data_IF_386593730416
#
_entry.id   IF_386593730416
#
_cell.length_a   1.000
_cell.length_b   1.000
_cell.length_c   1.000
_cell.angle_alpha   90.00
_cell.angle_beta   90.00
_cell.angle_gamma   90.00
#
_symmetry.space_group_name_H-M   'P 1'
#
loop_
_entity.id
_entity.type
_entity.pdbx_description
1 polymer ?
#
# COMPACT_ATOMS: atom_id res chain seq x y z
N UNK A 1 -15.51 -2.29 -13.71
CA UNK A 1 -14.61 -2.12 -12.92
C UNK A 1 -13.72 -2.87 -12.83
N UNK A 2 -12.20 -2.60 -13.68
CA UNK A 2 -10.93 -3.38 -13.40
C UNK A 2 -9.95 -2.31 -12.72
N UNK A 3 -9.46 -3.04 -11.49
CA UNK A 3 -8.57 -2.30 -11.12
C UNK A 3 -7.39 -2.83 -10.77
N UNK A 4 -6.14 -2.29 -11.06
CA UNK A 4 -5.31 -2.82 -10.92
C UNK A 4 -4.10 -2.35 -9.60
N UNK A 5 -3.77 -3.50 -8.98
CA UNK A 5 -3.49 -2.91 -7.73
C UNK A 5 -1.70 -3.01 -7.71
N UNK A 6 -0.55 -2.47 -7.35
CA UNK A 6 0.53 -2.39 -7.88
C UNK A 6 0.97 -2.16 -6.22
N UNK A 7 2.02 -2.99 -5.59
CA UNK A 7 2.08 -2.54 -4.16
C UNK A 7 3.35 -3.62 -4.16
N UNK A 8 3.50 -3.61 -2.61
CA UNK A 8 5.14 -4.60 -1.82
C UNK A 8 4.29 -5.71 -1.17
N UNK A 9 4.67 -6.18 -0.68
CA UNK A 9 4.73 -7.25 0.53
C UNK A 9 3.57 -7.04 1.37
N UNK A 10 3.13 -5.92 1.45
CA UNK A 10 1.49 -5.53 2.15
C UNK A 10 0.39 -5.85 1.38
N UNK A 11 0.81 -6.07 0.04
CA UNK A 11 -0.63 -6.24 -0.86
C UNK A 11 -1.24 -7.55 0.03
N UNK A 12 -0.36 -8.97 0.24
CA UNK A 12 -0.59 -10.20 1.14
C UNK A 12 -2.53 -10.18 1.47
N UNK A 13 -1.99 -9.19 2.57
CA UNK A 13 -3.26 -8.69 3.42
C UNK A 13 -4.71 -8.31 2.22
N UNK A 14 -4.29 -7.88 1.37
CA UNK A 14 -5.46 -7.15 0.30
C UNK A 14 -5.74 -8.45 -0.60
N UNK A 15 -4.93 -9.08 -1.12
CA UNK A 15 -4.95 -10.29 -1.48
C UNK A 15 -6.21 -11.38 -0.60
N UNK A 16 -5.49 -11.89 0.63
CA UNK A 16 -6.56 -12.39 1.04
C UNK A 16 -7.52 -12.54 1.39
N UNK A 17 -8.18 -11.43 1.80
CA UNK A 17 -9.39 -10.30 1.66
C UNK A 17 -9.93 -10.47 0.60
N UNK A 18 -9.35 -10.35 -0.69
CA UNK A 18 -10.24 -10.30 -1.54
C UNK A 18 -11.29 -10.97 -2.41
N UNK A 19 -9.79 -12.54 -1.58
CA UNK A 19 -10.38 -13.95 -2.25
C UNK A 19 -11.58 -14.33 -1.32
N UNK A 20 -11.84 -13.59 -0.27
CA UNK A 20 -12.97 -14.06 0.94
C UNK A 20 -14.28 -13.31 0.45
N UNK A 21 -14.11 -11.68 0.35
CA UNK A 21 -15.10 -10.53 -0.28
C UNK A 21 -15.63 -10.17 -1.87
N UNK A 22 -14.79 -10.75 -2.68
CA UNK A 22 -14.91 -10.52 -3.87
C UNK A 22 -16.31 -10.83 -4.10
N UNK A 23 -16.68 -11.52 -4.11
CA UNK A 23 -18.53 -11.94 -4.00
C UNK A 23 -19.59 -11.09 -4.00
N UNK A 24 -18.85 -9.94 -2.98
CA UNK A 24 -19.83 -8.95 -2.80
C UNK A 24 -19.74 -7.68 -3.42
N UNK A 25 -18.78 -7.94 -4.43
CA UNK A 25 -18.14 -7.25 -5.64
C UNK A 25 -18.21 -7.35 -6.93
N UNK A 26 -19.39 -7.94 -7.67
CA UNK A 26 -19.53 -8.36 -8.85
C UNK A 26 -18.77 -7.81 -9.80
N UNK A 27 -19.28 -6.52 -9.81
CA UNK A 27 -18.72 -5.99 -10.97
C UNK A 27 -17.19 -5.10 -11.00
N UNK A 28 -16.59 -5.48 -10.00
CA UNK A 28 -15.02 -5.35 -9.45
C UNK A 28 -13.95 -6.46 -9.66
N UNK A 29 -13.09 -6.06 -10.63
CA UNK A 29 -12.09 -7.39 -10.74
C UNK A 29 -10.91 -6.68 -10.14
N UNK A 30 -10.01 -7.17 -9.17
CA UNK A 30 -8.89 -6.56 -8.70
C UNK A 30 -7.70 -7.57 -9.81
N UNK A 31 -6.88 -6.81 -9.65
CA UNK A 31 -5.57 -7.54 -10.70
C UNK A 31 -4.06 -6.67 -9.97
N UNK A 32 -3.46 -7.57 -9.22
CA UNK A 32 -2.25 -7.78 -8.50
C UNK A 32 -0.72 -7.86 -8.90
N UNK A 33 -0.50 -6.63 -9.40
CA UNK A 33 1.16 -6.53 -9.65
C UNK A 33 2.15 -6.50 -7.74
N UNK A 34 2.25 -7.06 -7.00
CA UNK A 34 3.20 -7.25 -6.17
C UNK A 34 4.31 -7.56 -6.30
N UNK A 35 5.34 -7.14 -5.36
CA UNK A 35 6.80 -7.56 -5.30
C UNK A 35 6.98 -6.70 -3.90
N UNK A 36 7.88 -7.79 -3.25
CA UNK A 36 8.87 -7.97 -2.09
C UNK A 36 9.40 -6.28 -1.99
N UNK A 37 9.76 -5.33 -1.37
CA UNK A 37 10.27 -3.78 -1.35
C UNK A 37 11.18 -3.50 -2.59
N UNK A 38 12.54 -4.31 -2.27
CA UNK A 38 13.34 -4.08 -3.18
C UNK A 38 13.18 -4.11 -4.70
N UNK A 39 12.05 -6.06 -4.82
CA UNK A 39 11.54 -5.88 -6.18
C UNK A 39 10.85 -5.30 -6.87
N UNK A 40 9.87 -4.69 -6.33
CA UNK A 40 8.63 -3.55 -6.67
C UNK A 40 9.52 -2.44 -7.27
N UNK A 41 11.10 -1.84 -6.89
CA UNK A 41 11.36 -0.67 -7.09
C UNK A 41 11.96 -0.84 -8.91
N UNK A 42 11.92 -2.16 -9.14
CA UNK A 42 12.75 -2.74 -10.26
C UNK A 42 11.73 -2.98 -11.20
N UNK A 43 10.48 -2.11 -11.30
CA UNK A 43 9.57 -1.97 -12.31
C UNK A 43 9.90 -0.50 -12.96
N UNK A 44 9.32 -0.25 -14.18
CA UNK A 44 9.67 0.56 -15.23
C UNK A 44 8.80 1.19 -15.75
N UNK A 45 8.34 1.98 -16.95
CA UNK A 45 7.54 1.80 -18.00
C UNK A 45 8.05 1.55 -19.51
N UNK A 46 7.84 0.75 -20.24
CA UNK A 46 8.37 0.54 -21.70
C UNK A 46 7.34 0.19 -22.27
N UNK A 47 7.17 -0.16 -23.71
CA UNK A 47 6.52 -0.09 -24.74
C UNK A 47 4.73 0.77 -24.07
N UNK A 48 4.74 1.78 -23.28
CA UNK A 48 3.20 1.66 -22.80
C UNK A 48 2.64 1.54 -21.77
N UNK A 49 3.53 0.27 -21.21
CA UNK A 49 3.49 -0.46 -19.91
C UNK A 49 4.35 -0.90 -18.99
N UNK A 50 3.78 -0.55 -17.80
CA UNK A 50 4.72 -0.85 -16.60
C UNK A 50 5.47 -2.53 -16.38
N UNK A 51 6.67 -2.87 -16.06
CA UNK A 51 7.09 -3.34 -16.82
C UNK A 51 8.46 -4.18 -15.81
N UNK A 52 8.31 -5.36 -15.11
CA UNK A 52 9.57 -5.42 -14.54
C UNK A 52 10.98 -5.44 -15.30
N UNK A 53 11.92 -5.37 -14.13
CA UNK A 53 13.45 -4.68 -15.30
C UNK A 53 14.30 -5.88 -15.15
N UNK A 54 13.94 -7.13 -14.22
CA UNK A 54 14.47 -8.33 -14.13
C UNK A 54 13.72 -9.35 -14.39
N UNK A 55 14.35 -10.46 -14.22
CA UNK A 55 13.44 -12.07 -14.77
C UNK A 55 12.84 -11.87 -13.38
N UNK A 56 13.38 -12.40 -11.97
CA UNK A 56 13.13 -12.51 -10.86
C UNK A 56 11.86 -11.65 -10.60
N UNK A 57 12.02 -10.49 -10.97
CA UNK A 57 11.00 -9.92 -10.57
C UNK A 57 9.58 -10.21 -11.42
N UNK A 58 9.87 -10.32 -13.12
CA UNK A 58 8.99 -10.46 -13.33
C UNK A 58 8.36 -12.20 -13.37
N UNK A 59 9.19 -12.74 -12.98
CA UNK A 59 7.84 -13.81 -12.18
C UNK A 59 7.56 -14.17 -11.14
N UNK A 60 8.06 -13.04 -9.88
CA UNK A 60 7.02 -12.40 -8.77
C UNK A 60 5.85 -12.09 -9.34
N UNK A 61 5.70 -10.95 -10.25
CA UNK A 61 4.41 -10.38 -10.56
C UNK A 61 3.60 -11.21 -11.60
N UNK A 62 4.04 -12.48 -12.62
CA UNK A 62 3.27 -13.68 -12.74
C UNK A 62 2.56 -14.31 -12.34
N UNK A 63 3.23 -14.10 -10.79
CA UNK A 63 2.37 -15.12 -9.49
C UNK A 63 1.24 -14.29 -9.21
N UNK A 64 1.40 -13.29 -8.74
CA UNK A 64 0.71 -12.39 -7.97
C UNK A 64 -0.33 -11.29 -8.92
N UNK A 65 -0.28 -11.93 -9.73
CA UNK A 65 -1.04 -11.16 -11.03
C UNK A 65 -2.13 -12.49 -11.59
N UNK A 66 -2.13 -13.30 -11.60
CA UNK A 66 -2.86 -14.65 -11.91
C UNK A 66 -2.30 -14.75 -13.34
N UNK A 67 -0.93 -14.38 -13.73
CA UNK A 67 -0.12 -15.17 -15.22
C UNK A 67 0.25 -14.30 -15.93
N UNK A 68 0.25 -12.93 -15.74
CA UNK A 68 0.92 -11.80 -16.34
C UNK A 68 1.82 -11.13 -15.82
N UNK A 69 2.77 -10.95 -16.87
CA UNK A 69 4.32 -10.59 -17.56
C UNK A 69 4.08 -8.86 -17.02
N UNK A 70 3.22 -7.89 -17.23
CA UNK A 70 3.85 -6.75 -17.13
C UNK A 70 2.19 -6.19 -17.02
N UNK A 71 1.70 -4.56 -16.56
CA UNK A 71 0.41 -4.06 -16.28
C UNK A 71 0.25 -3.46 -17.45
N UNK A 72 -0.02 -3.54 -18.00
CA UNK A 72 -0.88 -2.59 -19.46
C UNK A 72 -2.13 -1.81 -19.06
N UNK A 73 -1.84 -0.33 -18.87
CA UNK A 73 -2.76 0.40 -18.39
C UNK A 73 -4.27 0.72 -19.43
N UNK A 74 -3.99 -0.06 -20.26
CA UNK A 74 -5.42 0.02 -21.52
C UNK A 74 -6.33 -1.10 -20.77
N UNK A 75 -6.09 -2.24 -20.25
CA UNK A 75 -6.41 -3.38 -19.54
C UNK A 75 -7.33 -2.80 -18.30
N UNK A 76 -6.95 -1.72 -17.37
CA UNK A 76 -7.42 -1.19 -16.47
C UNK A 76 -8.55 -0.06 -16.23
N UNK A 77 -8.87 0.38 -15.05
CA UNK A 77 -10.29 1.41 -15.40
C UNK A 77 -9.62 2.25 -14.31
N UNK A 78 -8.91 1.57 -13.41
CA UNK A 78 -8.12 2.44 -12.29
C UNK A 78 -6.91 2.00 -11.49
N UNK A 79 -6.02 2.26 -10.96
CA UNK A 79 -4.97 2.28 -10.39
C UNK A 79 -4.47 2.69 -8.70
N UNK A 80 -4.35 1.39 -8.16
CA UNK A 80 -4.01 1.65 -6.45
C UNK A 80 -2.53 1.41 -6.45
N UNK A 81 -1.42 2.14 -6.31
CA UNK A 81 -0.39 1.82 -5.18
C UNK A 81 -0.62 1.65 -4.11
N UNK A 82 -0.22 0.67 -3.16
CA UNK A 82 -0.56 0.23 -2.03
C UNK A 82 0.83 -0.58 -1.42
N UNK A 83 0.84 0.47 0.18
CA UNK A 83 1.59 0.02 0.90
C UNK A 83 3.49 0.38 0.42
N UNK A 84 3.16 1.02 -0.40
CA UNK A 84 4.56 1.75 -1.31
C UNK A 84 5.17 3.26 -0.22
N UNK A 85 4.55 3.91 0.58
CA UNK A 85 4.91 4.87 1.18
C UNK A 85 5.18 4.24 2.89
N UNK A 86 6.67 4.13 3.24
CA UNK A 86 7.13 3.51 4.82
C UNK A 86 6.19 4.57 6.18
N UNK A 87 5.68 4.09 6.94
CA UNK A 87 5.05 4.57 7.90
C UNK A 87 6.23 4.64 8.63
N UNK A 88 6.32 6.07 9.72
CA UNK A 88 7.46 6.13 10.62
C UNK A 88 7.05 5.38 11.24
N UNK A 89 8.67 5.20 12.22
CA UNK A 89 8.14 3.94 13.73
C UNK A 89 7.29 4.14 14.80
N UNK A 90 6.71 3.74 15.80
CA UNK A 90 5.75 3.69 16.58
C UNK A 90 6.64 4.67 18.03
N UNK A 91 7.82 4.87 17.91
CA UNK A 91 8.49 5.45 18.93
C UNK A 91 8.89 6.35 18.55
N UNK A 92 9.06 7.33 17.37
CA UNK A 92 9.16 8.70 16.44
C UNK A 92 8.24 9.59 17.27
N UNK A 93 7.98 10.31 17.94
CA UNK A 93 7.51 11.44 18.49
C UNK A 93 7.53 12.65 17.92
N UNK A 94 6.75 13.47 17.40
CA UNK A 94 6.62 14.73 16.92
C UNK A 94 6.49 15.93 17.37
N UNK A 95 5.96 15.92 18.54
CA UNK A 95 5.47 16.76 19.46
C UNK A 95 6.60 17.58 19.81
N UNK A 96 7.93 17.70 19.46
CA UNK A 96 8.76 18.49 19.96
C UNK A 96 9.39 19.23 18.88
N UNK A 97 8.66 18.81 17.76
CA UNK A 97 9.07 19.04 17.03
C UNK A 97 8.45 20.52 15.88
N UNK A 98 9.16 21.65 15.42
CA UNK A 98 8.35 22.70 14.75
C UNK A 98 7.58 21.87 13.63
N UNK A 99 6.43 22.48 13.50
CA UNK A 99 5.68 22.34 12.44
C UNK A 99 6.85 22.20 10.96
N UNK A 100 7.31 22.96 10.49
CA UNK A 100 8.60 23.20 9.41
C UNK A 100 9.17 22.22 9.14
N UNK A 101 9.78 21.64 10.70
CA UNK A 101 10.69 20.44 10.60
C UNK A 101 9.71 19.23 10.35
N UNK A 102 8.79 18.73 10.73
CA UNK A 102 7.62 17.65 10.82
C UNK A 102 7.36 17.21 9.30
N UNK A 103 6.63 18.56 8.63
CA UNK A 103 6.51 18.74 7.11
C UNK A 103 7.56 18.45 6.17
N UNK A 104 9.01 18.78 6.22
CA UNK A 104 10.13 18.31 5.88
C UNK A 104 10.28 16.77 5.80
N UNK A 105 9.88 16.60 6.93
CA UNK A 105 10.90 15.29 7.28
C UNK A 105 9.31 13.91 6.70
N UNK A 106 8.14 14.39 6.53
CA UNK A 106 7.18 13.76 5.96
C UNK A 106 7.43 13.71 4.40
N UNK A 107 7.76 15.30 3.78
CA UNK A 107 7.89 15.50 2.41
C UNK A 107 8.66 14.59 2.26
N UNK A 108 10.23 14.21 3.06
CA UNK A 108 11.52 13.33 2.18
C UNK A 108 11.15 12.04 2.58
N UNK A 109 10.17 11.55 3.36
CA UNK A 109 10.04 10.51 3.54
C UNK A 109 9.06 10.32 2.40
N UNK A 110 8.03 10.68 1.65
CA UNK A 110 7.19 10.70 0.77
C UNK A 110 7.74 10.93 -0.28
N UNK A 111 8.64 11.73 -0.62
CA UNK A 111 9.56 11.77 -1.91
C UNK A 111 10.09 10.63 -2.61
N UNK A 112 11.21 9.76 -1.23
CA UNK A 112 11.66 8.46 -1.60
C UNK A 112 10.97 7.39 -1.44
N UNK A 113 9.79 7.68 -1.51
CA UNK A 113 9.20 6.32 -1.79
C UNK A 113 8.76 5.52 -2.81
N UNK A 114 8.63 4.42 -3.71
CA UNK A 114 8.41 4.23 -4.40
C UNK A 114 7.08 4.25 -5.23
N UNK A 115 5.48 4.60 -4.43
CA UNK A 115 5.08 5.59 -4.95
C UNK A 115 4.63 6.63 -5.43
N UNK A 116 5.65 7.43 -5.46
CA UNK A 116 5.81 8.95 -5.89
C UNK A 116 6.81 8.37 -7.44
N UNK A 117 7.47 7.39 -6.87
CA UNK A 117 8.39 6.95 -8.19
C UNK A 117 7.39 6.70 -9.87
N UNK A 118 6.96 5.49 -9.12
CA UNK A 118 5.95 4.81 -10.37
C UNK A 118 4.74 5.42 -10.55
N UNK A 119 4.31 5.77 -9.28
CA UNK A 119 2.87 6.89 -9.80
C UNK A 119 3.06 7.90 -10.81
N UNK A 120 4.42 9.02 -10.80
CA UNK A 120 4.90 9.69 -11.83
C UNK A 120 5.59 8.96 -13.22
N UNK A 121 5.79 7.48 -13.30
CA UNK A 121 5.97 6.78 -14.59
C UNK A 121 4.66 6.41 -14.63
N UNK A 122 3.55 5.47 -14.30
CA UNK A 122 2.61 5.19 -15.07
C UNK A 122 1.76 6.82 -15.46
N UNK A 123 2.10 7.73 -15.06
CA UNK A 123 1.02 8.73 -15.36
C UNK A 123 2.12 9.80 -16.61
N UNK A 124 3.08 8.66 -17.44
CA UNK A 124 3.92 9.56 -17.92
C UNK A 124 2.63 8.45 -19.43
N UNK A 125 1.84 7.28 -19.12
CA UNK A 125 1.28 6.56 -20.59
C UNK A 125 -0.18 6.21 -20.05
N UNK A 126 -0.79 7.38 -18.85
CA UNK A 126 -2.39 7.03 -19.22
C UNK A 126 -2.64 8.17 -18.07
N UNK A 127 -3.57 8.45 -18.39
CA UNK A 127 -4.47 9.55 -17.86
C UNK A 127 -5.60 9.32 -17.16
N UNK A 128 -5.40 7.65 -16.30
CA UNK A 128 -6.82 7.31 -15.82
C UNK A 128 -6.48 7.44 -14.14
N UNK A 129 -7.22 7.29 -13.55
CA UNK A 129 -7.33 7.44 -12.00
C UNK A 129 -6.52 6.81 -11.37
N UNK A 130 -5.47 7.53 -10.16
CA UNK A 130 -4.51 6.53 -9.26
C UNK A 130 -4.66 7.01 -8.03
N UNK A 131 -4.90 5.97 -7.44
CA UNK A 131 -4.77 6.22 -5.82
C UNK A 131 -3.47 5.31 -5.54
N UNK A 132 -3.20 5.95 -4.13
CA UNK A 132 -2.04 5.61 -3.37
C UNK A 132 -2.21 5.04 -2.17
N UNK A 133 -2.17 4.56 -1.31
CA UNK A 133 -1.71 4.33 -0.11
C UNK A 133 -0.68 4.05 0.71
N UNK A 134 -0.43 4.68 1.33
CA UNK A 134 0.73 4.05 2.70
C UNK A 134 0.63 2.27 2.99
N UNK A 135 2.11 1.98 3.41
CA UNK A 135 1.63 1.02 4.41
C UNK A 135 1.02 1.27 5.65
N UNK A 136 0.26 -0.40 5.98
CA UNK A 136 -0.46 0.21 7.35
C UNK A 136 0.54 0.39 8.05
N UNK A 137 0.15 1.31 9.14
CA UNK A 137 1.14 1.51 10.50
C UNK A 137 1.42 0.47 11.39
N UNK A 138 2.89 0.29 11.79
CA UNK A 138 2.71 -1.33 12.66
C UNK A 138 2.25 -1.03 13.90
N UNK A 139 2.37 -2.58 14.31
CA UNK A 139 1.70 -2.86 15.67
C UNK A 139 2.27 -2.26 16.84
N UNK A 140 1.95 -1.71 18.15
CA UNK A 140 2.58 -1.53 19.23
C UNK A 140 3.66 -2.49 19.76
N UNK A 141 4.88 -1.99 19.98
CA UNK A 141 5.76 -3.28 20.40
C UNK A 141 5.56 -3.28 21.95
N UNK A 142 5.04 -4.61 22.76
CA UNK A 142 5.23 -4.74 24.04
C UNK A 142 6.75 -3.87 24.93
N UNK A 143 6.63 -3.47 25.87
CA UNK A 143 7.12 -3.10 26.71
C UNK A 143 7.76 -1.43 26.43
N UNK A 144 7.41 -0.62 24.91
CA UNK A 144 7.98 0.80 24.42
C UNK A 144 6.66 1.04 24.57
N UNK A 145 6.75 2.37 24.75
CA UNK A 145 5.87 3.70 24.92
C UNK A 145 5.50 3.93 23.33
N UNK A 146 4.15 4.37 23.34
CA UNK A 146 3.60 4.93 22.59
C UNK A 146 4.14 6.13 21.92
N UNK A 147 4.57 6.07 20.93
CA UNK A 147 4.75 7.72 20.03
C UNK A 147 3.74 8.95 20.42
N UNK A 148 4.12 9.95 20.60
CA UNK A 148 2.97 10.86 20.96
C UNK A 148 3.30 11.63 19.32
N UNK A 149 1.69 12.18 18.94
CA UNK A 149 2.00 12.57 17.71
C UNK A 149 1.09 14.41 18.13
N UNK A 150 1.67 14.83 17.18
CA UNK A 150 0.98 16.01 17.44
C UNK A 150 0.07 16.58 16.32
N UNK A 151 -0.52 15.74 15.65
CA UNK A 151 -1.85 15.86 14.29
C UNK A 151 -1.83 14.13 14.53
N UNK A 152 -3.53 14.26 13.90
CA UNK A 152 -4.13 12.74 13.42
C UNK A 152 -3.61 12.35 12.24
N UNK A 153 -3.72 11.07 11.98
CA UNK A 153 -3.01 10.52 10.58
C UNK A 153 -3.51 11.33 8.82
N UNK A 154 -4.64 11.39 9.20
CA UNK A 154 -5.54 12.06 8.40
C UNK A 154 -5.12 12.95 7.39
N UNK A 155 -4.48 14.28 8.86
CA UNK A 155 -3.61 15.29 8.30
C UNK A 155 -2.10 15.58 7.85
N UNK A 156 -1.98 14.41 8.29
CA UNK A 156 -0.65 13.78 7.34
C UNK A 156 -0.64 13.24 6.00
N UNK A 157 -1.99 12.37 5.52
CA UNK A 157 -2.45 12.44 4.33
C UNK A 157 -2.65 13.43 3.78
N UNK A 158 -3.48 15.00 4.37
CA UNK A 158 -3.43 15.81 3.60
C UNK A 158 -2.71 16.82 3.25
N UNK A 159 -1.21 16.85 4.20
CA UNK A 159 -0.42 17.33 3.88
C UNK A 159 0.34 16.33 2.55
N UNK A 160 0.87 15.11 2.63
CA UNK A 160 1.44 14.79 1.66
C UNK A 160 0.50 14.79 0.24
N UNK A 161 -0.62 14.48 0.64
CA UNK A 161 -1.66 14.73 -0.83
C UNK A 161 -1.06 16.10 -1.48
N UNK A 162 -0.93 17.33 -1.10
CA UNK A 162 -0.58 18.43 -1.28
C UNK A 162 0.60 18.30 -2.00
N UNK A 163 1.26 18.07 -0.74
CA UNK A 163 3.24 18.37 -1.26
C UNK A 163 3.76 17.57 -2.45
N UNK A 164 2.77 16.50 -2.36
CA UNK A 164 3.53 14.91 -3.39
C UNK A 164 2.56 14.73 -4.25
N UNK A 165 1.20 14.75 -4.58
CA UNK A 165 0.08 13.60 -5.32
C UNK A 165 -1.02 14.96 -6.06
N UNK A 166 -1.02 15.60 -5.71
CA UNK A 166 -1.55 16.83 -6.52
C UNK A 166 -1.09 16.94 -7.70
N UNK A 167 0.19 16.93 -7.83
CA UNK A 167 1.09 17.28 -8.55
C UNK A 167 1.67 16.54 -9.77
N UNK A 168 0.76 14.68 -9.15
CA UNK A 168 1.11 13.22 -10.30
C UNK A 168 -0.46 13.43 -10.35
N UNK A 169 -1.59 14.12 -10.33
CA UNK A 169 -3.07 13.74 -10.59
C UNK A 169 -3.38 12.51 -9.82
N UNK A 170 -2.93 12.40 -8.28
CA UNK A 170 -3.23 10.94 -7.88
C UNK A 170 -3.35 11.37 -6.33
N UNK A 171 -4.78 10.67 -5.70
CA UNK A 171 -5.40 10.34 -4.36
C UNK A 171 -4.61 9.76 -3.80
N UNK A 172 -4.13 10.19 -2.72
CA UNK A 172 -4.15 9.43 -1.14
C UNK A 172 -5.04 9.26 -0.12
N UNK A 173 -5.14 8.15 -0.30
CA UNK A 173 -6.32 7.01 1.05
C UNK A 173 -5.20 6.71 2.28
N UNK A 174 -6.52 7.62 3.12
CA UNK A 174 -5.74 7.16 4.48
C UNK A 174 -5.64 5.80 4.65
N UNK A 175 -5.43 5.13 5.58
CA UNK A 175 -5.80 4.31 6.69
C UNK A 175 -7.03 4.18 7.32
N UNK A 176 -8.02 3.50 7.30
CA UNK A 176 -9.05 2.93 7.94
C UNK A 176 -9.03 3.90 9.48
N UNK A 177 -9.71 4.34 10.25
CA UNK A 177 -9.86 4.86 11.40
C UNK A 177 -10.28 3.50 12.62
N UNK A 178 -11.12 2.75 11.77
CA UNK A 178 -11.41 1.84 12.38
C UNK A 178 -10.16 0.75 12.84
N UNK A 179 -8.79 0.79 11.91
CA UNK A 179 -7.67 -0.08 12.22
C UNK A 179 -6.86 0.82 13.06
N UNK A 180 -7.05 1.70 13.42
CA UNK A 180 -6.12 2.58 13.90
C UNK A 180 -6.30 2.85 15.39
N UNK A 181 -5.61 2.61 16.34
CA UNK A 181 -5.47 2.74 17.92
C UNK A 181 -5.62 4.55 18.44
N UNK A 182 -6.82 4.74 18.56
CA UNK A 182 -6.82 5.99 18.62
C UNK A 182 -5.53 6.69 19.61
N UNK A 183 -5.61 8.27 18.73
CA UNK A 183 -4.13 8.68 19.50
C UNK A 183 -2.59 8.45 19.29
N UNK A 184 -2.93 7.26 18.52
CA UNK A 184 -1.44 6.86 18.22
C UNK A 184 -1.60 6.71 16.71
N UNK A 185 -0.13 5.76 15.83
CA UNK A 185 -0.09 6.12 15.20
C UNK A 185 0.51 4.50 14.76
N UNK A 186 -0.46 3.33 15.59
CA UNK A 186 -0.47 1.88 15.40
C UNK A 186 -1.78 1.29 15.40
N UNK A 187 -1.75 0.43 13.97
CA UNK A 187 -2.82 -0.68 14.41
C UNK A 187 -2.90 -1.53 15.39
N UNK A 188 -4.06 -1.75 15.50
CA UNK A 188 -4.44 -2.93 16.59
C UNK A 188 -3.73 -4.11 16.34
N UNK A 189 -3.21 -5.00 17.50
CA UNK A 189 -2.66 -6.33 17.17
C UNK A 189 -2.88 -7.20 17.00
N UNK A 190 -4.29 -7.75 17.16
CA UNK A 190 -4.95 -8.55 16.25
C UNK A 190 -5.00 -8.21 14.23
N UNK A 191 -4.87 -7.37 13.85
CA UNK A 191 -4.48 -7.10 12.05
C UNK A 191 -3.10 -7.72 12.11
N UNK A 192 -2.20 -8.17 13.00
CA UNK A 192 -1.01 -8.29 12.89
C UNK A 192 -1.29 -10.30 12.81
N UNK A 193 -1.81 -10.74 14.02
CA UNK A 193 -2.00 -12.12 14.12
C UNK A 193 -2.28 -13.17 13.22
N UNK A 194 -1.32 -14.04 12.54
CA UNK A 194 -2.05 -14.93 11.48
C UNK A 194 -1.78 -14.13 10.13
N UNK A 195 -0.95 -13.11 10.22
CA UNK A 195 -0.78 -12.56 8.84
C UNK A 195 0.44 -13.93 8.40
N UNK A 196 0.13 -13.54 7.02
CA UNK A 196 0.77 -14.67 5.78
C UNK A 196 1.74 -13.46 4.89
N UNK A 197 2.59 -14.05 4.66
CA UNK A 197 3.84 -13.72 3.39
C UNK A 197 2.70 -13.68 2.16
N UNK A 198 3.23 -12.27 1.82
CA UNK A 198 2.82 -12.51 -0.25
C UNK A 198 3.17 -13.42 -0.80
N UNK A 199 2.67 -14.50 -1.52
CA UNK A 199 2.24 -15.69 -2.21
C UNK A 199 3.47 -14.59 -3.67
N UNK A 200 4.90 -15.70 -3.67
CA UNK A 200 5.50 -15.26 -4.74
C UNK A 200 6.36 -16.33 -5.50
N UNK A 201 5.50 -17.29 -5.06
CA UNK A 201 6.00 -18.54 -6.15
C UNK A 201 4.40 -19.18 -6.04
N UNK A 202 4.13 -20.03 -7.49
CA UNK A 202 3.12 -20.23 -7.83
C UNK A 202 3.12 -21.78 -7.11
N UNK A 203 4.06 -22.26 -6.57
CA UNK A 203 3.92 -23.59 -6.41
C UNK A 203 3.83 -23.80 -4.79
N UNK A 204 4.16 -22.80 -3.97
CA UNK A 204 4.21 -22.94 -2.59
C UNK A 204 3.03 -21.79 -2.22
N UNK A 205 2.32 -22.66 -1.00
CA UNK A 205 1.41 -21.83 -0.06
C UNK A 205 2.10 -20.62 0.91
N UNK A 206 1.33 -19.45 0.90
CA UNK A 206 2.21 -18.30 1.37
C UNK A 206 2.21 -18.82 2.88
N UNK A 207 3.44 -18.65 3.47
CA UNK A 207 4.02 -18.83 4.92
C UNK A 207 3.25 -17.81 5.90
N UNK A 208 3.29 -18.44 6.76
CA UNK A 208 2.53 -17.18 8.36
C UNK A 208 3.81 -16.68 8.53
N UNK A 209 3.83 -15.28 8.92
CA UNK A 209 4.52 -14.40 9.02
C UNK A 209 5.02 -14.99 10.96
N UNK A 210 5.99 -14.85 11.39
CA UNK A 210 6.09 -15.41 12.84
C UNK A 210 5.09 -14.58 13.93
N UNK A 211 5.00 -15.21 15.56
CA UNK A 211 4.30 -14.90 15.95
C UNK A 211 4.45 -13.27 16.70
N UNK A 212 5.41 -13.02 16.34
CA UNK A 212 6.08 -11.66 16.88
C UNK A 212 6.05 -10.58 15.15
N UNK A 213 5.36 -10.57 14.73
CA UNK A 213 5.15 -10.14 13.61
C UNK A 213 4.46 -8.51 13.81
N UNK A 214 4.77 -7.21 13.48
CA UNK A 214 4.20 -6.24 13.96
C UNK A 214 3.83 -5.20 12.82
N UNK A 215 4.44 -5.64 11.60
CA UNK A 215 4.63 -4.73 10.36
C UNK A 215 3.67 -5.26 8.89
N UNK A 216 3.75 -6.73 9.22
CA UNK A 216 2.35 -7.11 8.34
C UNK A 216 1.16 -7.54 8.45
N UNK A 217 -0.28 -6.98 8.32
CA UNK A 217 -1.39 -7.41 8.59
C UNK A 217 -1.91 -8.84 8.21
N UNK A 218 -2.82 -9.05 8.47
CA UNK A 218 -3.78 -10.53 8.28
C UNK A 218 -5.23 -9.47 7.10
N UNK A 219 -5.82 -11.25 6.43
CA UNK A 219 -7.24 -10.89 5.65
C UNK A 219 -8.27 -9.52 6.22
N UNK A 220 -8.45 -9.57 7.81
CA UNK A 220 -9.23 -9.76 8.80
C UNK A 220 -9.01 -7.60 8.25
N UNK A 221 -7.79 -7.24 8.57
CA UNK A 221 -7.60 -6.01 8.18
C UNK A 221 -7.47 -5.34 6.66
N UNK A 222 -7.00 -6.27 6.17
CA UNK A 222 -7.20 -6.45 4.43
C UNK A 222 -8.43 -6.47 4.06
N UNK A 223 -9.42 -6.63 4.16
CA UNK A 223 -11.07 -6.83 4.50
C UNK A 223 -11.66 -5.13 4.75
N UNK A 224 -11.54 -4.81 5.74
CA UNK A 224 -11.60 -3.74 6.14
C UNK A 224 -11.15 -2.65 5.35
N UNK A 225 -9.99 -2.67 4.77
CA UNK A 225 -9.19 -1.91 4.05
C UNK A 225 -9.68 -1.82 2.72
N UNK A 226 -10.64 -2.85 2.24
CA UNK A 226 -11.07 -2.91 1.17
C UNK A 226 -12.42 -2.52 1.07
N UNK A 227 -13.16 -2.81 1.95
CA UNK A 227 -14.52 -2.49 2.28
C UNK A 227 -14.43 -0.48 2.68
N UNK A 228 -13.49 -0.28 2.73
CA UNK A 228 -13.26 1.28 2.96
C UNK A 228 -13.08 1.74 1.80
N UNK A 229 -12.27 1.34 0.80
CA UNK A 229 -11.84 1.91 -0.40
C UNK A 229 -12.60 1.49 -1.59
N UNK A 230 -12.84 0.76 -1.99
CA UNK A 230 -13.68 0.49 -3.12
C UNK A 230 -15.37 1.02 -2.65
N UNK A 231 -16.10 1.68 -2.39
CA UNK A 231 -17.10 2.54 -2.58
C UNK A 231 -16.64 3.96 -3.26
N UNK A 232 -15.46 4.66 -2.67
CA UNK A 232 -14.78 5.97 -3.44
C UNK A 232 -14.34 5.55 -4.53
N UNK A 233 -13.49 3.95 -4.95
CA UNK A 233 -13.31 3.76 -6.27
C UNK A 233 -14.17 3.34 -7.45
N UNK A 234 -15.31 3.24 -6.81
CA UNK A 234 -16.19 3.10 -7.52
C UNK A 234 -17.38 4.39 -8.12
N UNK A 235 -17.60 4.87 -6.99
CA UNK A 235 -18.05 6.54 -6.98
C UNK A 235 -17.97 7.24 -8.75
#
# INVERSE_FOLDING_TARGET
MKLCVIGSSHCGALVDAWRQISGNWPDVSLTFFAAPRGSIRQLAVRDGKLVAMTDDVRDILKVTSGGLEACDPNQYDRFLFYGLISQPYPRQSDIDYSVAVREAALKDRGSRSPAVKLAGQLRTVTGKPVDVAAAPFKVPVPGVPAAQWSCPHQAETAYLQGALFDGLDASLIAQPDSTVIEGTRSTFPEYAKGSKRLQIDAESEPEQHPSGEVTHMNAQYGQIWLEHYLPMAVS
#
